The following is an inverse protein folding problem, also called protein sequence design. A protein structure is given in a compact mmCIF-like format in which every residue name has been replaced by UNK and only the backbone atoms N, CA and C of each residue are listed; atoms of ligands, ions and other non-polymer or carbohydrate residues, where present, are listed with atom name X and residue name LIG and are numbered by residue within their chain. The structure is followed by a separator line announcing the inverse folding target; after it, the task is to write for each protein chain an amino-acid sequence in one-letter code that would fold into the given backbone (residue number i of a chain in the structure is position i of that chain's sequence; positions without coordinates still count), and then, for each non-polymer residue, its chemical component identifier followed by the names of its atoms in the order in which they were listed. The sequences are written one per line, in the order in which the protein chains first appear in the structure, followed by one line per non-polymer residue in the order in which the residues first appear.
data_IF_477438951904
#
_entry.id   IF_477438951904
#
_cell.length_a   1.000
_cell.length_b   1.000
_cell.length_c   1.000
_cell.angle_alpha   90.00
_cell.angle_beta   90.00
_cell.angle_gamma   90.00
#
_symmetry.space_group_name_H-M   'P 1'
#
loop_
_entity.id
_entity.type
_entity.pdbx_description
1 polymer ?
#
# COMPACT_ATOMS: atom_id res chain seq x y z
N UNK A 1 -7.80 -9.43 -4.68
CA UNK A 1 -6.47 -9.12 -4.14
C UNK A 1 -6.58 -7.74 -3.50
N UNK A 2 -5.92 -7.99 -1.94
CA UNK A 2 -5.57 -6.87 -1.22
C UNK A 2 -4.12 -6.72 -1.26
N UNK A 3 -3.85 -5.14 -1.27
CA UNK A 3 -2.32 -4.66 -0.64
C UNK A 3 -2.13 -4.59 0.41
N UNK A 4 -1.20 -4.72 1.43
CA UNK A 4 -0.75 -4.85 2.91
C UNK A 4 0.66 -3.59 2.52
N UNK A 5 0.43 -2.32 3.29
CA UNK A 5 1.36 -1.65 2.77
C UNK A 5 2.29 -1.93 4.98
N UNK A 6 3.77 -1.69 5.22
CA UNK A 6 4.07 -1.74 6.92
C UNK A 6 4.58 -1.24 6.62
N UNK A 7 4.51 -0.34 7.02
CA UNK A 7 5.86 0.50 7.39
C UNK A 7 6.31 1.25 8.86
N UNK A 8 6.13 0.60 9.85
CA UNK A 8 5.88 1.01 11.00
C UNK A 8 7.27 0.53 11.35
N UNK A 9 8.18 0.56 10.87
CA UNK A 9 9.82 -0.24 10.84
C UNK A 9 10.07 1.32 10.33
N UNK A 10 11.53 2.28 10.86
CA UNK A 10 12.15 3.12 9.98
C UNK A 10 13.42 2.51 9.10
N UNK A 11 13.37 1.79 9.04
CA UNK A 11 14.51 1.14 8.36
C UNK A 11 14.34 -0.47 6.95
N UNK A 12 12.96 -0.51 7.86
CA UNK A 12 12.46 -1.36 6.41
C UNK A 12 11.06 -1.13 6.42
N UNK A 13 10.84 -1.42 4.80
CA UNK A 13 9.02 -1.44 4.21
C UNK A 13 9.37 -2.75 3.94
N UNK A 14 7.65 -3.15 4.49
CA UNK A 14 7.38 -4.78 3.75
C UNK A 14 5.51 -4.20 3.27
N UNK A 15 5.80 -5.19 2.31
CA UNK A 15 4.50 -5.16 1.33
C UNK A 15 3.80 -6.77 1.23
N UNK A 16 2.83 -6.74 1.35
CA UNK A 16 1.78 -8.03 1.17
C UNK A 16 1.23 -7.89 0.23
N UNK A 17 1.03 -9.67 -0.57
CA UNK A 17 -0.79 -9.37 -0.87
C UNK A 17 -1.19 -10.45 -0.32
N UNK A 18 -2.39 -10.53 -0.39
CA UNK A 18 -3.44 -11.05 -0.10
C UNK A 18 -4.71 -11.43 -0.94
N UNK A 19 -5.11 -12.78 -1.05
CA UNK A 19 -6.07 -13.00 -1.84
C UNK A 19 -7.24 -14.28 -0.73
N UNK A 20 -8.65 -13.55 -0.28
CA UNK A 20 -9.67 -13.53 0.69
C UNK A 20 -8.97 -13.56 1.88
N UNK A 21 -8.22 -14.37 2.76
CA UNK A 21 -7.78 -14.73 4.01
C UNK A 21 -6.71 -14.96 4.22
N UNK A 22 -5.87 -15.50 2.91
CA UNK A 22 -4.65 -16.43 3.08
C UNK A 22 -3.65 -15.06 2.21
N UNK A 23 -2.02 -14.47 3.37
CA UNK A 23 -1.44 -14.00 2.46
C UNK A 23 -0.81 -14.91 1.11
N UNK A 24 -0.49 -14.17 0.13
CA UNK A 24 0.16 -14.43 -1.02
C UNK A 24 1.58 -14.95 -1.16
N UNK A 25 1.88 -13.24 -0.77
CA UNK A 25 3.38 -13.20 -1.47
C UNK A 25 3.64 -12.13 -0.16
N UNK A 26 5.24 -11.77 -0.01
CA UNK A 26 5.39 -10.81 0.58
C UNK A 26 6.56 -10.40 0.66
N UNK A 27 7.36 -9.20 0.24
CA UNK A 27 8.38 -8.60 0.07
C UNK A 27 8.40 -7.70 1.26
N UNK A 28 9.91 -7.77 1.42
CA UNK A 28 10.65 -6.71 2.32
C UNK A 28 12.03 -6.51 1.90
N UNK A 29 12.20 -4.62 2.18
CA UNK A 29 13.45 -4.21 1.33
C UNK A 29 13.66 -3.02 2.81
N UNK A 30 15.08 -2.98 2.91
CA UNK A 30 15.68 -1.53 3.32
C UNK A 30 14.91 -0.01 3.00
N UNK A 31 14.51 0.43 4.08
CA UNK A 31 14.16 1.60 3.55
C UNK A 31 15.34 2.45 3.86
N UNK A 32 16.37 2.13 2.58
CA UNK A 32 17.53 3.30 2.72
C UNK A 32 17.03 5.12 1.90
N UNK A 33 16.10 4.56 1.08
CA UNK A 33 15.51 5.42 0.15
C UNK A 33 14.45 6.02 0.84
N UNK A 34 13.63 5.93 1.44
CA UNK A 34 12.22 6.63 2.90
C UNK A 34 11.23 6.34 1.48
N UNK A 35 10.56 7.06 1.16
CA UNK A 35 9.00 6.78 0.95
C UNK A 35 9.70 6.23 -0.76
N UNK A 36 10.47 6.53 -1.57
CA UNK A 36 11.26 6.38 -2.65
C UNK A 36 10.61 4.53 -3.09
N UNK A 37 11.26 3.90 -1.92
CA UNK A 37 11.30 2.54 -2.41
C UNK A 37 9.59 1.51 -2.39
N UNK A 38 8.55 2.78 -1.74
CA UNK A 38 7.04 1.90 -1.80
C UNK A 38 6.38 1.27 -3.18
N UNK A 39 6.32 2.77 -3.91
CA UNK A 39 5.88 2.05 -5.38
C UNK A 39 6.70 1.27 -5.99
N UNK A 40 8.33 1.32 -6.53
CA UNK A 40 9.04 0.42 -6.83
C UNK A 40 8.61 -1.32 -6.60
N UNK A 41 8.66 -1.55 -4.75
CA UNK A 41 8.35 -2.51 -4.13
C UNK A 41 6.95 -2.97 -4.67
N UNK A 42 5.89 -2.30 -4.80
CA UNK A 42 4.66 -2.64 -5.08
C UNK A 42 4.73 -2.95 -6.50
N UNK A 43 5.35 -2.91 -7.16
CA UNK A 43 5.45 -2.85 -8.64
C UNK A 43 6.07 -4.33 -8.90
N UNK A 44 7.31 -4.43 -8.05
CA UNK A 44 7.96 -6.06 -8.21
C UNK A 44 7.00 -6.94 -7.15
N UNK A 45 6.02 -6.58 -6.50
CA UNK A 45 5.62 -7.98 -6.01
C UNK A 45 4.03 -8.20 -6.90
N UNK A 46 3.66 -7.00 -7.40
CA UNK A 46 2.46 -7.34 -8.51
C UNK A 46 2.90 -7.89 -9.50
N UNK A 47 3.95 -7.48 -10.56
CA UNK A 47 4.14 -8.27 -11.11
C UNK A 47 5.44 -9.74 -11.48
N UNK A 48 5.12 -9.91 -10.09
CA UNK A 48 6.21 -11.07 -9.60
C UNK A 48 4.89 -12.13 -9.55
N UNK A 49 3.78 -11.81 -8.84
CA UNK A 49 2.29 -12.75 -9.34
C UNK A 49 1.66 -12.89 -10.23
N UNK A 50 2.15 -11.72 -11.31
CA UNK A 50 1.09 -11.95 -12.69
C UNK A 50 -0.18 -10.54 -12.43
N UNK A 51 0.21 -10.04 -11.36
CA UNK A 51 -1.08 -8.73 -11.31
C UNK A 51 -0.87 -7.05 -11.98
N UNK A 52 -1.60 -6.74 -12.38
CA UNK A 52 -1.56 -5.18 -12.73
C UNK A 52 -2.01 -4.00 -11.48
N UNK A 53 -1.90 -3.16 -11.07
CA UNK A 53 -2.46 -2.14 -10.39
C UNK A 53 -3.61 -1.80 -10.21
N UNK A 54 -4.59 -2.35 -11.38
CA UNK A 54 -6.09 -2.70 -11.60
C UNK A 54 -6.87 -4.17 -10.84
N UNK A 55 -5.64 -4.89 -10.58
CA UNK A 55 -6.38 -6.01 -10.46
C UNK A 55 -6.76 -6.13 -8.45
N UNK A 56 -5.85 -4.96 -7.87
CA UNK A 56 -5.85 -4.71 -6.49
C UNK A 56 -7.52 -4.46 -6.05
N UNK A 57 -8.30 -5.02 -4.92
CA UNK A 57 -9.41 -4.87 -4.80
C UNK A 57 -9.79 -3.53 -3.58
N UNK A 58 -8.46 -3.49 -2.43
CA UNK A 58 -8.28 -1.97 -1.61
C UNK A 58 -7.26 -2.81 -1.05
N UNK A 59 -6.15 -1.65 -0.25
CA UNK A 59 -5.56 -1.51 0.50
C UNK A 59 -5.61 -1.09 1.61
N UNK A 60 -4.73 -1.99 2.53
CA UNK A 60 -4.32 -2.16 3.99
C UNK A 60 -2.94 -1.52 4.21
N UNK A 61 -3.31 -0.31 5.34
CA UNK A 61 -2.18 0.07 5.82
C UNK A 61 -2.61 -0.21 7.48
N UNK A 62 -0.62 0.01 7.76
CA UNK A 62 -1.04 -0.14 9.28
C UNK A 62 -1.09 1.42 9.53
N UNK A 63 -1.80 1.61 11.15
CA UNK A 63 -2.27 2.73 11.78
C UNK A 63 -1.18 2.56 13.26
N UNK A 64 -0.12 1.94 13.10
CA UNK A 64 1.04 1.90 14.54
C UNK A 64 0.43 0.86 15.72
N UNK A 65 1.28 1.45 16.96
CA UNK A 65 2.37 2.16 16.98
C UNK A 65 3.54 1.84 16.17
N UNK A 66 4.37 2.56 15.67
CA UNK A 66 5.53 2.63 14.82
C UNK A 66 6.07 3.86 14.71
N UNK A 67 7.24 4.13 14.01
CA UNK A 67 7.77 4.92 12.82
C UNK A 67 6.53 6.19 12.48
N UNK A 68 6.32 7.36 13.30
CA UNK A 68 5.63 8.53 12.76
C UNK A 68 5.98 8.91 11.11
N UNK A 69 6.90 9.26 10.46
CA UNK A 69 7.09 9.25 9.43
C UNK A 69 6.57 7.90 8.40
N UNK A 70 7.34 7.01 8.64
CA UNK A 70 7.00 5.94 7.99
C UNK A 70 5.64 5.37 8.14
N UNK A 71 4.33 5.71 9.16
CA UNK A 71 3.40 5.30 8.95
C UNK A 71 2.65 6.70 7.79
N UNK A 72 2.96 7.79 8.44
CA UNK A 72 2.67 8.79 7.17
C UNK A 72 2.85 8.83 5.38
N UNK A 73 3.96 8.51 5.44
CA UNK A 73 4.35 7.84 4.41
C UNK A 73 3.43 6.59 4.02
N UNK A 74 3.59 5.40 4.16
CA UNK A 74 2.61 4.40 3.95
C UNK A 74 1.01 4.57 3.67
N UNK A 75 0.50 5.62 4.72
CA UNK A 75 -0.63 5.96 4.48
C UNK A 75 -1.03 6.98 3.28
N UNK A 76 0.12 8.06 2.61
CA UNK A 76 -0.03 9.17 2.25
C UNK A 76 -0.11 8.49 0.67
N UNK A 77 0.91 6.91 0.81
CA UNK A 77 0.83 5.99 -0.78
C UNK A 77 -0.47 5.82 -1.07
N UNK A 78 -1.00 5.01 0.05
CA UNK A 78 -2.02 4.00 -0.08
C UNK A 78 -3.46 4.84 -0.69
N UNK A 79 -3.23 6.58 0.42
CA UNK A 79 -4.54 7.29 -0.06
C UNK A 79 -4.65 7.53 -1.61
N UNK A 80 -3.00 7.95 -2.02
CA UNK A 80 -3.04 8.16 -3.46
C UNK A 80 -3.13 6.92 -4.45
N UNK A 81 -3.17 5.73 -3.91
CA UNK A 81 -3.42 4.75 -4.79
C UNK A 81 -5.00 4.59 -4.87
N UNK A 82 -5.30 4.49 -3.79
CA UNK A 82 -6.73 4.24 -3.59
C UNK A 82 -7.70 5.16 -4.02
N UNK A 83 -7.11 6.16 -4.10
CA UNK A 83 -8.10 7.77 -5.32
C UNK A 83 -7.79 7.12 -6.68
N UNK A 84 -6.72 6.96 -7.15
CA UNK A 84 -6.37 6.65 -8.44
C UNK A 84 -6.63 5.71 -8.84
N UNK A 85 -6.89 4.57 -8.03
CA UNK A 85 -7.63 3.11 -8.99
C UNK A 85 -9.01 3.07 -8.57
N UNK A 86 -9.58 3.85 -7.32
CA UNK A 86 -11.26 4.04 -7.12
C UNK A 86 -11.56 2.98 -6.42
N UNK A 87 -10.43 2.59 -5.24
CA UNK A 87 -10.44 1.63 -4.46
C UNK A 87 -10.60 1.47 -3.10
N UNK A 88 -10.97 1.06 -2.02
CA UNK A 88 -11.23 1.43 -0.46
C UNK A 88 -9.53 0.98 0.13
N UNK A 89 -9.42 2.08 0.85
CA UNK A 89 -8.58 1.87 1.74
C UNK A 89 -8.64 1.32 3.06
N UNK A 90 -8.20 0.36 4.16
CA UNK A 90 -8.35 0.11 5.64
C UNK A 90 -10.03 0.38 5.35
N UNK A 91 -10.89 0.10 4.45
CA UNK A 91 -11.99 -0.42 4.51
C UNK A 91 -13.07 0.71 4.09
N UNK A 92 -12.68 1.64 3.49
CA UNK A 92 -13.14 3.01 3.75
C UNK A 92 -13.05 3.36 2.04
N UNK A 93 -14.27 3.53 1.80
CA UNK A 93 -14.27 4.05 0.14
C UNK A 93 -13.38 5.51 0.65
N UNK A 94 -12.93 5.83 -0.41
CA UNK A 94 -12.96 7.17 -0.98
C UNK A 94 -13.35 7.51 -2.36
N UNK A 95 -13.64 8.82 -2.10
CA UNK A 95 -13.82 10.00 -2.48
C UNK A 95 -13.38 10.54 -3.84
N UNK A 96 -14.01 10.21 -4.69
CA UNK A 96 -13.10 10.46 -5.83
C UNK A 96 -13.56 11.39 -7.07
N UNK A 97 -14.48 11.89 -6.71
CA UNK A 97 -15.48 13.26 -7.79
C UNK A 97 -15.07 14.41 -6.51
N UNK A 98 -14.03 15.35 -7.75
CA UNK A 98 -13.99 16.95 -7.19
C UNK A 98 -14.91 17.44 -7.44
N UNK A 99 -16.22 17.87 -6.12
CA UNK A 99 -16.97 18.74 -6.42
C UNK A 99 -16.49 20.48 -6.22
N UNK A 100 -16.52 20.98 -7.37
CA UNK A 100 -16.50 22.17 -7.46
C UNK A 100 -17.42 23.45 -7.28
N UNK A 101 -17.34 23.51 -5.81
CA UNK A 101 -18.36 24.65 -5.74
C UNK A 101 -18.36 25.91 -5.76
#
# INVERSE_FOLDING_TARGET
MILKIDTKDQKLVKISLKENSEDLDELVEENEFGSQVLLPLIEKILKKNGLEFKDLKGIEVEIGPGSYTGLKVGVSVANALGYSLGIPVNGKEIETEVKYE
#
